data_IF_985822244678
#
_entry.id   IF_985822244678
#
_cell.length_a   1.000
_cell.length_b   1.000
_cell.length_c   1.000
_cell.angle_alpha   90.00
_cell.angle_beta   90.00
_cell.angle_gamma   90.00
#
_symmetry.space_group_name_H-M   'P 1'
#
loop_
_entity.id
_entity.type
_entity.pdbx_description
1 polymer ?
#
# COMPACT_ATOMS: atom_id res chain seq x y z
N UNK A 1 -32.93 -14.20 -56.88
CA UNK A 1 -32.69 -15.24 -55.42
C UNK A 1 -31.42 -16.21 -55.88
N UNK A 2 -30.58 -16.08 -55.44
CA UNK A 2 -29.43 -16.99 -55.75
C UNK A 2 -29.44 -18.47 -55.02
N UNK A 3 -29.23 -19.38 -55.55
CA UNK A 3 -28.81 -20.65 -55.05
C UNK A 3 -28.21 -20.92 -53.55
N UNK A 4 -27.73 -20.02 -52.84
CA UNK A 4 -27.29 -19.93 -51.61
C UNK A 4 -28.21 -19.80 -50.35
N UNK A 5 -29.18 -18.21 -50.93
CA UNK A 5 -29.93 -17.93 -49.97
C UNK A 5 -30.67 -18.70 -48.81
N UNK A 6 -30.62 -19.90 -49.41
CA UNK A 6 -31.92 -20.69 -48.34
C UNK A 6 -30.97 -21.23 -46.97
N UNK A 7 -29.63 -21.53 -47.23
CA UNK A 7 -28.65 -22.29 -46.72
C UNK A 7 -27.87 -20.94 -45.83
N UNK A 8 -27.90 -19.49 -46.56
CA UNK A 8 -27.57 -18.22 -45.57
C UNK A 8 -28.28 -18.35 -44.61
N UNK A 9 -29.29 -18.13 -45.06
CA UNK A 9 -30.97 -17.91 -44.22
C UNK A 9 -30.94 -18.67 -42.81
N UNK A 10 -30.36 -20.14 -43.48
CA UNK A 10 -30.49 -20.84 -42.25
C UNK A 10 -29.27 -20.75 -40.96
N UNK A 11 -28.22 -20.66 -41.78
CA UNK A 11 -26.98 -20.52 -41.16
C UNK A 11 -26.92 -18.86 -40.01
N UNK A 12 -27.62 -18.05 -40.32
CA UNK A 12 -27.81 -16.98 -39.60
C UNK A 12 -28.91 -16.78 -38.73
N UNK A 13 -30.00 -17.65 -38.69
CA UNK A 13 -31.19 -18.47 -37.35
C UNK A 13 -30.61 -19.24 -36.99
N UNK A 14 -29.49 -19.67 -36.91
CA UNK A 14 -28.62 -21.10 -36.11
C UNK A 14 -27.73 -20.11 -35.49
N UNK A 15 -26.98 -19.15 -36.00
CA UNK A 15 -26.06 -17.92 -35.46
C UNK A 15 -26.67 -17.43 -34.46
N UNK A 16 -27.68 -16.88 -34.52
CA UNK A 16 -28.23 -16.29 -33.46
C UNK A 16 -29.07 -17.03 -32.81
N UNK A 17 -29.41 -18.14 -33.01
CA UNK A 17 -30.31 -18.82 -31.43
C UNK A 17 -28.98 -19.47 -30.82
N UNK A 18 -27.31 -19.75 -31.17
CA UNK A 18 -26.40 -20.20 -30.48
C UNK A 18 -26.12 -18.57 -29.77
N UNK A 19 -25.96 -17.37 -30.50
CA UNK A 19 -25.45 -16.45 -29.75
C UNK A 19 -26.55 -16.02 -28.47
N UNK A 20 -27.90 -15.91 -28.84
CA UNK A 20 -28.82 -15.79 -27.57
C UNK A 20 -28.41 -16.74 -26.28
N UNK A 21 -28.64 -18.34 -26.42
CA UNK A 21 -28.16 -19.27 -25.78
C UNK A 21 -26.69 -19.13 -24.95
N UNK A 22 -25.93 -18.58 -25.43
CA UNK A 22 -24.24 -18.23 -24.84
C UNK A 22 -24.73 -16.80 -24.40
N UNK A 23 -25.60 -15.66 -24.66
CA UNK A 23 -25.84 -14.38 -24.03
C UNK A 23 -26.38 -14.97 -22.51
N UNK A 24 -27.52 -15.79 -22.58
CA UNK A 24 -28.85 -16.33 -22.03
C UNK A 24 -27.74 -17.11 -20.44
N UNK A 25 -26.99 -17.96 -20.93
CA UNK A 25 -26.89 -19.11 -19.92
C UNK A 25 -25.53 -18.83 -19.06
N UNK A 26 -25.03 -17.42 -19.28
CA UNK A 26 -24.21 -17.10 -18.31
C UNK A 26 -25.39 -16.36 -16.92
N UNK A 27 -26.39 -15.92 -17.54
CA UNK A 27 -27.25 -15.15 -16.22
C UNK A 27 -28.47 -16.32 -16.03
N UNK A 28 -28.62 -17.25 -16.29
CA UNK A 28 -29.31 -18.67 -15.76
C UNK A 28 -28.90 -19.49 -15.43
N UNK A 29 -27.59 -19.61 -15.28
CA UNK A 29 -26.39 -20.33 -14.62
C UNK A 29 -25.76 -19.57 -13.02
N UNK A 30 -25.42 -18.03 -13.54
CA UNK A 30 -24.83 -17.48 -12.59
C UNK A 30 -25.49 -16.96 -11.47
N UNK A 31 -27.20 -17.02 -11.47
CA UNK A 31 -28.07 -16.48 -10.18
C UNK A 31 -28.01 -17.90 -9.61
N UNK A 32 -28.71 -19.02 -10.39
CA UNK A 32 -28.41 -20.11 -9.27
C UNK A 32 -27.54 -20.73 -8.25
N UNK A 33 -26.65 -20.65 -8.90
CA UNK A 33 -25.22 -20.46 -8.17
C UNK A 33 -24.64 -19.97 -7.28
N UNK A 34 -25.13 -18.92 -7.31
CA UNK A 34 -24.65 -17.52 -6.44
C UNK A 34 -26.04 -17.67 -5.24
N UNK A 35 -27.23 -17.87 -5.75
CA UNK A 35 -27.77 -18.32 -4.44
C UNK A 35 -27.93 -19.47 -3.29
N UNK A 36 -27.15 -20.51 -4.25
CA UNK A 36 -26.97 -21.95 -3.71
C UNK A 36 -26.02 -21.37 -2.59
N UNK A 37 -24.81 -20.49 -3.11
CA UNK A 37 -23.45 -20.31 -2.62
C UNK A 37 -23.57 -19.89 -1.16
N UNK A 38 -24.81 -18.21 -1.40
CA UNK A 38 -25.28 -17.34 -0.92
C UNK A 38 -25.76 -18.07 0.60
N UNK A 39 -26.86 -18.99 0.13
CA UNK A 39 -27.39 -20.09 1.09
C UNK A 39 -25.99 -21.03 1.95
N UNK A 40 -25.40 -21.18 1.52
CA UNK A 40 -24.52 -21.58 2.34
C UNK A 40 -23.61 -21.29 2.75
N UNK A 41 -23.33 -19.96 3.11
CA UNK A 41 -22.03 -19.04 3.75
C UNK A 41 -23.14 -18.65 4.58
N UNK A 42 -24.36 -18.72 4.70
CA UNK A 42 -25.55 -18.10 5.17
C UNK A 42 -25.22 -19.18 6.45
N UNK A 43 -25.58 -20.41 5.96
CA UNK A 43 -25.82 -20.97 6.82
C UNK A 43 -24.43 -21.30 8.19
N UNK A 44 -23.15 -21.65 7.25
CA UNK A 44 -21.66 -21.49 8.11
C UNK A 44 -21.96 -20.26 8.86
N UNK A 45 -22.23 -18.75 8.43
CA UNK A 45 -22.42 -18.01 9.64
C UNK A 45 -22.81 -18.37 10.61
N UNK A 46 -24.09 -18.73 10.15
CA UNK A 46 -25.40 -18.83 11.41
C UNK A 46 -24.59 -19.87 12.33
N UNK A 47 -23.80 -20.96 11.84
CA UNK A 47 -23.23 -22.25 12.97
C UNK A 47 -22.05 -21.85 13.41
N UNK A 48 -21.02 -20.67 12.44
CA UNK A 48 -19.48 -20.35 12.94
C UNK A 48 -20.30 -18.91 14.17
N UNK A 49 -21.30 -18.44 14.00
CA UNK A 49 -22.05 -17.22 15.32
C UNK A 49 -22.25 -17.76 16.76
N UNK A 50 -23.23 -18.79 16.12
CA UNK A 50 -23.62 -19.62 17.64
C UNK A 50 -22.52 -20.38 18.56
N UNK A 51 -21.49 -21.20 17.72
CA UNK A 51 -20.68 -21.48 18.04
C UNK A 51 -19.50 -20.42 18.76
N UNK A 52 -19.54 -19.46 18.38
CA UNK A 52 -18.69 -18.29 18.94
C UNK A 52 -19.37 -17.64 19.88
N UNK A 53 -20.56 -17.82 20.48
CA UNK A 53 -21.59 -16.73 21.06
C UNK A 53 -21.13 -17.04 22.85
N UNK A 54 -20.41 -17.83 23.13
CA UNK A 54 -19.13 -18.29 24.46
C UNK A 54 -18.23 -16.97 24.35
N UNK A 55 -17.42 -16.86 22.71
CA UNK A 55 -16.27 -16.51 23.32
C UNK A 55 -16.61 -14.83 22.83
N UNK A 56 -17.59 -14.26 22.52
CA UNK A 56 -18.46 -13.04 22.02
C UNK A 56 -18.09 -11.75 23.24
N UNK A 57 -18.57 -12.59 24.70
CA UNK A 57 -18.67 -11.87 25.71
C UNK A 57 -16.72 -11.65 26.23
N UNK A 58 -15.93 -12.61 26.02
CA UNK A 58 -14.49 -12.44 26.31
C UNK A 58 -13.95 -11.66 25.40
N UNK A 59 -14.28 -11.80 23.73
CA UNK A 59 -13.65 -10.43 22.80
C UNK A 59 -14.11 -9.47 22.57
N UNK A 60 -15.39 -8.98 23.40
CA UNK A 60 -16.02 -7.61 23.71
C UNK A 60 -14.99 -7.17 24.94
N UNK A 61 -14.60 -8.06 25.96
CA UNK A 61 -14.29 -7.86 27.20
C UNK A 61 -12.35 -7.48 26.71
N UNK A 62 -12.11 -7.95 25.86
CA UNK A 62 -10.63 -7.43 25.57
C UNK A 62 -10.28 -6.12 24.76
N UNK A 63 -11.80 -5.95 23.95
CA UNK A 63 -11.75 -4.50 23.02
C UNK A 63 -11.89 -3.79 24.16
N UNK A 64 -12.76 -4.03 25.24
CA UNK A 64 -12.82 -2.70 26.28
C UNK A 64 -11.88 -2.21 26.73
N UNK A 65 -11.42 -3.29 27.90
CA UNK A 65 -9.87 -3.27 27.97
C UNK A 65 -9.07 -2.68 27.14
N UNK A 66 -8.54 -3.00 25.40
CA UNK A 66 -7.79 -2.60 24.79
C UNK A 66 -7.95 -0.87 24.69
N UNK A 67 -9.20 -0.46 24.52
CA UNK A 67 -10.07 0.80 24.19
C UNK A 67 -9.60 1.68 25.50
N UNK A 68 -10.15 0.79 26.68
CA UNK A 68 -9.62 1.59 27.92
C UNK A 68 -7.78 1.91 27.87
N UNK A 69 -7.30 1.30 27.63
CA UNK A 69 -5.79 1.44 27.36
C UNK A 69 -5.31 2.20 26.77
N UNK A 70 -6.16 2.62 25.40
CA UNK A 70 -5.50 3.34 24.29
C UNK A 70 -5.96 4.56 24.35
N UNK A 71 -5.33 5.75 25.26
CA UNK A 71 -5.78 6.96 25.32
C UNK A 71 -5.53 7.78 24.13
N UNK A 72 -4.62 7.45 23.56
CA UNK A 72 -4.42 7.51 22.13
C UNK A 72 -3.92 6.79 21.18
N UNK A 73 -4.18 6.94 19.97
CA UNK A 73 -3.79 5.46 19.41
C UNK A 73 -2.40 6.20 18.40
N UNK A 74 -1.39 5.40 18.10
CA UNK A 74 -0.13 5.80 17.80
C UNK A 74 -0.20 6.74 16.35
N UNK A 75 -1.25 6.77 15.83
CA UNK A 75 -1.56 7.51 14.81
C UNK A 75 -1.85 9.33 15.60
N UNK A 76 -2.12 9.00 16.55
CA UNK A 76 -2.79 10.40 17.59
C UNK A 76 -1.42 11.22 18.37
N UNK A 77 -0.49 10.23 18.76
CA UNK A 77 0.35 11.18 19.24
C UNK A 77 1.38 11.23 18.07
N UNK A 78 1.31 10.79 16.70
CA UNK A 78 2.22 11.09 15.96
C UNK A 78 1.54 12.82 15.50
N UNK A 79 0.36 12.45 15.54
CA UNK A 79 -0.23 13.89 15.06
C UNK A 79 -0.26 15.30 15.84
N UNK A 80 -0.07 15.18 17.37
CA UNK A 80 0.16 15.75 18.53
C UNK A 80 1.65 16.01 18.47
N UNK A 81 2.51 15.07 18.13
CA UNK A 81 3.91 15.37 18.32
C UNK A 81 4.46 16.59 16.86
N UNK A 82 3.76 16.13 15.82
CA UNK A 82 3.32 17.34 14.42
C UNK A 82 3.72 18.84 14.90
N UNK A 83 2.51 19.01 15.70
CA UNK A 83 1.50 20.34 16.17
C UNK A 83 2.42 20.35 17.01
N UNK A 84 3.16 19.51 17.91
CA UNK A 84 3.94 20.53 18.96
C UNK A 84 5.68 20.94 17.84
N UNK A 85 5.93 20.40 17.16
CA UNK A 85 7.01 20.68 16.66
C UNK A 85 6.73 21.33 15.17
N UNK A 86 5.61 21.74 14.56
CA UNK A 86 5.20 23.11 13.57
C UNK A 86 5.05 23.97 14.76
N UNK A 87 4.62 24.27 16.17
CA UNK A 87 4.43 25.00 16.97
C UNK A 87 6.08 25.97 17.52
N UNK A 88 6.96 25.00 17.96
CA UNK A 88 8.14 25.34 18.17
C UNK A 88 8.93 26.17 16.88
N UNK A 89 8.42 25.75 15.76
CA UNK A 89 9.12 26.15 14.37
C UNK A 89 8.30 27.93 13.88
N UNK A 90 7.10 27.96 14.46
CA UNK A 90 6.80 29.28 14.51
C UNK A 90 7.15 29.98 15.12
N UNK A 91 7.01 29.41 16.49
CA UNK A 91 7.66 30.28 17.93
C UNK A 91 9.50 30.89 17.16
N UNK A 92 10.08 29.96 16.81
CA UNK A 92 11.89 30.23 16.32
C UNK A 92 11.82 31.04 15.08
N UNK A 93 10.43 30.90 13.79
CA UNK A 93 10.26 31.88 12.95
C UNK A 93 10.34 33.40 13.13
N UNK A 94 9.48 33.67 14.50
CA UNK A 94 9.04 34.97 15.26
C UNK A 94 10.40 35.40 16.06
N UNK A 95 11.38 34.41 16.48
CA UNK A 95 12.67 34.83 17.02
C UNK A 95 13.60 35.26 16.12
N UNK A 96 13.28 34.97 14.53
CA UNK A 96 13.88 35.38 13.68
C UNK A 96 15.55 34.56 13.58
N UNK A 97 15.45 33.29 14.01
CA UNK A 97 16.36 32.59 14.30
C UNK A 97 16.84 32.13 12.45
N UNK A 98 18.30 32.10 12.04
CA UNK A 98 18.59 32.33 10.75
C UNK A 98 18.45 30.56 10.61
N UNK A 99 17.51 30.43 9.74
CA UNK A 99 17.31 28.47 8.87
C UNK A 99 18.34 28.62 7.84
N UNK A 100 18.89 27.40 8.40
CA UNK A 100 20.39 26.65 7.70
C UNK A 100 19.81 26.13 6.47
N UNK A 101 18.82 25.88 5.58
CA UNK A 101 18.34 25.65 4.81
C UNK A 101 16.62 25.70 4.62
N UNK A 102 16.53 26.22 3.20
CA UNK A 102 14.70 25.69 2.98
C UNK A 102 13.73 24.77 3.33
N UNK A 103 14.72 23.52 3.96
CA UNK A 103 13.22 22.59 4.68
C UNK A 103 13.90 22.87 6.09
N UNK A 104 12.57 23.17 6.91
CA UNK A 104 13.23 22.92 8.72
C UNK A 104 13.49 21.55 8.90
N UNK A 105 14.25 21.33 10.35
CA UNK A 105 15.00 20.42 10.66
C UNK A 105 13.50 19.29 10.88
N UNK A 106 12.63 19.94 11.80
CA UNK A 106 11.00 18.04 11.80
C UNK A 106 11.08 17.92 10.30
N UNK A 107 10.57 18.68 9.62
CA UNK A 107 10.08 18.31 8.01
C UNK A 107 11.41 17.13 7.94
N UNK A 108 12.61 17.76 8.17
CA UNK A 108 13.51 16.20 7.36
C UNK A 108 13.89 15.12 7.97
N UNK A 109 13.07 14.94 9.39
CA UNK A 109 12.91 14.02 9.85
C UNK A 109 12.09 13.42 9.35
N UNK A 110 10.59 13.85 9.39
CA UNK A 110 10.02 13.08 8.72
C UNK A 110 10.15 12.88 7.21
N UNK A 111 10.45 13.69 6.39
CA UNK A 111 10.67 13.18 5.36
C UNK A 111 11.87 11.65 5.06
N UNK A 112 12.41 11.68 5.64
CA UNK A 112 13.38 10.24 5.99
C UNK A 112 12.42 9.26 6.27
N UNK A 113 11.55 9.36 7.99
CA UNK A 113 10.61 8.63 7.98
C UNK A 113 9.70 8.00 6.48
N UNK A 114 9.30 9.18 6.14
CA UNK A 114 8.37 8.70 5.02
C UNK A 114 8.94 8.03 3.95
N UNK A 115 10.22 7.73 3.77
CA UNK A 115 11.25 7.25 2.53
C UNK A 115 10.99 5.99 2.71
N UNK A 116 11.64 5.39 4.82
CA UNK A 116 11.57 4.11 4.60
C UNK A 116 10.61 3.56 4.74
N UNK A 117 9.24 3.90 5.09
CA UNK A 117 8.04 3.57 4.96
C UNK A 117 7.77 3.31 3.15
N UNK A 118 8.11 4.51 2.39
CA UNK A 118 8.01 4.16 0.91
C UNK A 118 9.04 2.32 0.66
N UNK A 119 10.52 2.76 0.97
CA UNK A 119 11.43 1.23 0.82
C UNK A 119 10.76 0.17 1.25
N UNK A 120 10.03 0.04 2.44
CA UNK A 120 9.19 -1.10 2.98
C UNK A 120 7.87 -1.37 1.84
N UNK A 121 7.29 -0.33 1.13
CA UNK A 121 5.88 -0.93 0.87
C UNK A 121 6.66 -1.27 -0.93
N UNK A 122 7.63 -0.49 -1.40
CA UNK A 122 8.23 -1.06 -2.44
C UNK A 122 8.59 -2.61 -2.66
N UNK A 123 9.27 -2.86 -1.41
CA UNK A 123 9.61 -4.50 -1.35
C UNK A 123 8.65 -4.82 -1.40
N UNK A 124 7.26 -5.04 -0.53
CA UNK A 124 6.44 -5.96 -0.50
C UNK A 124 6.09 -5.94 -1.81
N UNK A 125 5.54 -4.96 -2.74
CA UNK A 125 5.17 -4.81 -3.83
C UNK A 125 6.12 -5.70 -4.68
N UNK A 126 7.37 -5.43 -4.60
CA UNK A 126 8.12 -6.11 -5.50
C UNK A 126 8.17 -7.74 -5.08
N UNK A 127 8.08 -8.05 -4.06
CA UNK A 127 7.80 -9.57 -3.79
C UNK A 127 6.51 -9.98 -4.17
N UNK A 128 5.41 -9.27 -4.29
CA UNK A 128 3.82 -9.66 -4.62
C UNK A 128 4.09 -9.57 -6.31
N UNK A 129 4.54 -8.50 -6.87
CA UNK A 129 4.48 -8.48 -8.36
C UNK A 129 5.82 -9.43 -9.52
N UNK A 130 6.93 -10.12 -8.57
CA UNK A 130 7.83 -11.07 -9.03
C UNK A 130 6.92 -11.97 -9.71
N UNK A 131 6.26 -12.44 -9.52
CA UNK A 131 4.83 -13.34 -9.68
C UNK A 131 4.50 -12.80 -11.06
N UNK A 132 3.88 -11.74 -11.88
CA UNK A 132 3.18 -11.69 -13.00
C UNK A 132 3.74 -10.45 -13.95
N UNK A 133 3.25 -10.35 -14.88
CA UNK A 133 3.43 -10.30 -16.24
C UNK A 133 3.96 -8.54 -16.44
N UNK A 134 4.14 -8.41 -18.11
CA UNK A 134 5.35 -7.63 -18.33
C UNK A 134 4.92 -5.74 -17.84
N UNK A 135 3.90 -5.70 -18.17
CA UNK A 135 3.08 -4.68 -17.26
C UNK A 135 3.21 -4.31 -16.01
N UNK A 136 3.03 -5.31 -15.01
CA UNK A 136 3.64 -4.59 -14.23
C UNK A 136 4.76 -4.65 -13.73
N UNK A 137 5.63 -4.87 -14.37
CA UNK A 137 7.10 -4.84 -14.10
C UNK A 137 7.21 -3.42 -14.50
N UNK A 138 6.67 -2.41 -15.50
CA UNK A 138 7.05 -1.16 -15.96
C UNK A 138 6.68 0.05 -14.62
N UNK A 139 5.16 -0.77 -14.20
CA UNK A 139 4.85 0.06 -13.08
C UNK A 139 6.13 0.23 -12.05
N UNK A 140 6.47 -0.88 -11.70
CA UNK A 140 7.94 -1.11 -10.55
C UNK A 140 8.52 -0.18 -10.76
N UNK A 141 9.28 -0.61 -11.90
CA UNK A 141 9.90 0.35 -12.42
C UNK A 141 9.71 1.94 -12.58
N UNK A 142 8.65 2.19 -12.41
CA UNK A 142 8.13 4.11 -12.17
C UNK A 142 8.32 4.43 -10.70
N UNK A 143 7.81 3.59 -9.84
CA UNK A 143 7.98 3.86 -8.30
C UNK A 143 9.44 3.24 -7.87
N UNK A 144 10.01 2.51 -8.50
CA UNK A 144 11.66 2.24 -7.88
C UNK A 144 12.70 3.88 -8.45
N UNK A 145 12.13 4.17 -10.01
CA UNK A 145 12.98 5.60 -9.90
C UNK A 145 11.67 6.42 -8.92
N UNK A 146 11.03 7.00 -8.63
CA UNK A 146 10.86 7.49 -7.49
C UNK A 146 11.26 8.11 -6.26
N UNK A 147 11.32 6.48 -5.91
CA UNK A 147 12.27 5.90 -4.38
C UNK A 147 13.48 6.96 -4.73
N UNK A 148 14.36 6.20 -5.80
CA UNK A 148 15.60 6.44 -5.90
C UNK A 148 15.80 8.02 -6.15
N UNK A 149 14.84 8.93 -6.60
CA UNK A 149 15.23 10.33 -6.69
C UNK A 149 15.08 11.03 -5.25
N UNK A 150 13.67 10.32 -4.42
CA UNK A 150 14.10 10.71 -3.28
C UNK A 150 15.46 10.12 -2.32
N UNK A 151 15.57 9.38 -2.52
CA UNK A 151 16.90 8.81 -1.31
C UNK A 151 18.02 9.78 -1.77
N UNK A 152 18.01 10.08 -2.99
CA UNK A 152 18.85 11.28 -3.77
C UNK A 152 18.85 12.72 -2.78
N UNK A 153 17.80 12.99 -2.69
CA UNK A 153 17.10 14.67 -2.43
C UNK A 153 17.27 14.64 -1.09
N UNK A 154 17.46 12.94 0.10
CA UNK A 154 17.56 13.33 0.99
C UNK A 154 18.96 13.11 0.98
N UNK A 155 19.90 12.28 0.40
CA UNK A 155 21.25 12.69 0.68
C UNK A 155 22.11 13.44 0.84
N UNK A 156 21.02 14.78 0.46
CA UNK A 156 22.00 16.27 -0.35
C UNK A 156 20.89 16.81 1.12
N UNK A 157 20.00 16.57 1.63
CA UNK A 157 19.45 16.95 2.98
C UNK A 157 20.63 17.05 4.24
N UNK A 158 21.14 15.43 3.95
CA UNK A 158 22.21 14.50 5.00
C UNK A 158 23.23 15.13 5.06
N UNK A 159 23.53 15.73 3.92
CA UNK A 159 24.94 16.70 4.09
C UNK A 159 24.90 18.22 4.66
N UNK A 160 23.82 18.84 5.16
CA UNK A 160 23.48 19.77 5.84
C UNK A 160 23.34 19.75 7.07
N UNK A 161 22.15 18.39 7.47
CA UNK A 161 22.14 18.18 8.93
C UNK A 161 22.46 17.26 9.50
N UNK A 162 22.93 16.06 8.77
CA UNK A 162 23.85 15.07 9.22
C UNK A 162 25.04 14.87 8.70
N UNK A 163 25.59 15.48 8.54
CA UNK A 163 27.11 15.07 7.57
C UNK A 163 27.92 13.70 8.00
N UNK A 164 27.72 12.95 9.24
CA UNK A 164 28.09 12.10 10.23
C UNK A 164 27.46 10.70 9.16
N UNK A 165 26.15 10.74 8.81
CA UNK A 165 25.82 10.06 8.34
C UNK A 165 25.77 9.21 6.81
N UNK A 166 26.35 10.41 6.02
CA UNK A 166 26.54 9.96 5.01
C UNK A 166 28.42 9.50 4.74
N UNK A 167 28.86 9.27 5.93
CA UNK A 167 30.35 9.04 6.43
C UNK A 167 29.91 7.68 6.83
N UNK A 168 28.91 7.07 7.49
CA UNK A 168 28.80 5.85 8.16
C UNK A 168 28.32 5.32 6.59
N UNK A 169 27.02 5.64 6.03
CA UNK A 169 26.79 4.94 4.89
C UNK A 169 27.76 4.70 3.93
N UNK A 170 28.75 5.41 3.43
CA UNK A 170 29.89 5.45 2.98
C UNK A 170 30.89 4.23 3.28
N UNK A 171 30.92 4.01 4.20
CA UNK A 171 31.60 2.66 5.19
C UNK A 171 31.09 1.52 4.69
N UNK A 172 29.19 1.63 5.11
CA UNK A 172 28.55 0.22 5.27
C UNK A 172 28.32 0.11 3.80
N UNK A 173 28.51 0.86 2.36
CA UNK A 173 28.14 -0.09 1.53
C UNK A 173 29.67 -0.61 0.86
N UNK A 174 29.09 -2.18 0.86
CA UNK A 174 29.76 -2.82 0.12
C UNK A 174 29.69 -3.36 -0.94
N UNK A 175 30.43 -3.97 -1.25
CA UNK A 175 30.41 -4.12 -3.42
C UNK A 175 28.90 -5.04 -3.57
N UNK A 176 28.35 -5.97 -2.31
CA UNK A 176 27.53 -6.80 -2.72
C UNK A 176 26.06 -6.15 -2.52
N UNK A 177 25.77 -4.98 -1.83
CA UNK A 177 24.27 -4.12 -1.95
C UNK A 177 23.91 -4.42 -2.96
N UNK A 178 22.59 -4.92 -3.51
CA UNK A 178 21.56 -5.14 -4.36
C UNK A 178 21.38 -3.00 -5.05
N UNK A 179 22.05 -3.38 -5.93
CA UNK A 179 21.32 -2.29 -7.02
C UNK A 179 19.88 -1.74 -6.34
N UNK A 180 18.91 -2.53 -5.95
CA UNK A 180 17.17 -2.11 -5.75
C UNK A 180 17.42 -1.11 -4.88
N UNK A 181 16.44 -0.09 -5.12
CA UNK A 181 16.65 1.30 -4.09
C UNK A 181 15.56 0.84 -2.81
N UNK A 182 14.82 -0.06 -2.64
CA UNK A 182 14.27 -0.73 -1.82
C UNK A 182 15.42 -1.61 -0.43
N UNK A 183 16.55 -1.98 -1.14
CA UNK A 183 17.58 -2.52 -0.13
C UNK A 183 18.83 -1.04 0.81
N UNK A 184 18.70 -0.43 0.25
CA UNK A 184 19.53 0.67 -0.07
C UNK A 184 19.67 1.49 1.37
N UNK A 185 20.30 1.05 2.51
CA UNK A 185 20.25 1.38 3.71
C UNK A 185 19.72 3.43 3.86
N UNK A 186 19.19 3.78 4.66
CA UNK A 186 18.97 5.30 5.18
C UNK A 186 19.30 5.14 6.37
N UNK A 187 20.52 6.10 6.58
CA UNK A 187 21.23 6.34 8.23
C UNK A 187 19.82 7.58 8.97
N UNK A 188 19.49 7.27 9.85
CA UNK A 188 18.72 8.18 10.38
C UNK A 188 20.08 8.91 11.89
N UNK A 189 19.61 9.62 11.89
CA UNK A 189 20.05 10.01 13.80
C UNK A 189 19.85 9.59 14.96
N UNK A 190 18.75 8.51 14.75
CA UNK A 190 18.61 7.08 15.85
C UNK A 190 19.59 5.99 15.68
N UNK A 191 19.93 6.02 14.23
CA UNK A 191 20.78 4.78 13.36
C UNK A 191 22.22 5.13 13.24
N UNK A 192 22.96 5.97 14.27
CA UNK A 192 24.25 6.38 14.35
C UNK A 192 24.75 6.13 15.37
#
# INVERSE_FOLDING_TARGET
QGPGFRWDTLDDYWGYWNWVKLTILGTNLFFPCLDVECAQQTEVFKLFSEQQQERIPVWKKMVEDFEAQQELGPDAELAEGRLQFAAEEAQRAELGVPVLHNVSPSSFIYAGLALEEEQYHVRIEAELKKAKATGQQISLTGIRTKLTRGIQRFRRLQAVYTPAALQAAATCTTPDMSELPEDKPLFMLSAL
#
